data_IF_171002868306
#
_entry.id   IF_171002868306
#
_cell.length_a   1.000
_cell.length_b   1.000
_cell.length_c   1.000
_cell.angle_alpha   90.00
_cell.angle_beta   90.00
_cell.angle_gamma   90.00
#
_symmetry.space_group_name_H-M   'P 1'
#
loop_
_entity.id
_entity.type
_entity.pdbx_description
1 polymer ?
#
# COMPACT_ATOMS: atom_id res chain seq x y z
N UNK A 1 7.31 -16.45 -7.02
CA UNK A 1 7.11 -14.82 -5.97
C UNK A 1 6.65 -15.52 -4.50
N UNK A 2 7.23 -15.43 -3.92
CA UNK A 2 6.86 -15.92 -2.19
C UNK A 2 5.49 -14.84 -1.79
N UNK A 3 4.44 -15.32 -1.19
CA UNK A 3 3.45 -14.05 -0.78
C UNK A 3 4.03 -12.94 0.05
N UNK A 4 3.85 -12.18 -0.18
CA UNK A 4 4.01 -10.78 0.73
C UNK A 4 4.31 -11.40 2.14
N UNK A 5 4.83 -10.98 2.80
CA UNK A 5 5.05 -11.00 4.65
C UNK A 5 3.79 -10.20 5.07
N UNK A 6 2.92 -10.94 5.90
CA UNK A 6 1.49 -10.39 6.25
C UNK A 6 1.71 -9.47 6.98
N UNK A 7 3.13 -8.80 7.53
CA UNK A 7 3.36 -7.42 7.89
C UNK A 7 3.53 -6.35 6.60
N UNK A 8 3.95 -6.81 5.46
CA UNK A 8 4.12 -6.22 4.64
C UNK A 8 2.75 -5.77 4.26
N UNK A 9 1.60 -6.38 4.31
CA UNK A 9 0.32 -6.46 3.71
C UNK A 9 -0.58 -4.73 4.55
N UNK A 10 0.17 -5.49 6.00
CA UNK A 10 -0.58 -4.49 7.17
C UNK A 10 -0.33 -3.00 6.95
N UNK A 11 0.99 -2.93 6.66
CA UNK A 11 1.46 -1.54 6.39
C UNK A 11 1.53 -1.21 5.02
N UNK A 12 0.83 -1.93 3.69
CA UNK A 12 0.24 -1.12 2.72
C UNK A 12 -1.30 -0.83 3.01
N UNK A 13 -2.06 -1.52 3.93
CA UNK A 13 -3.52 -1.37 4.15
C UNK A 13 -3.15 -0.28 4.83
N UNK A 14 -2.33 0.49 5.99
CA UNK A 14 -2.02 1.11 7.12
C UNK A 14 -1.70 2.50 6.32
N UNK A 15 -1.05 2.42 5.20
CA UNK A 15 -0.64 3.52 4.59
C UNK A 15 -2.15 3.89 3.72
N UNK A 16 -2.36 2.68 2.64
CA UNK A 16 -3.39 3.39 2.28
C UNK A 16 -4.61 4.03 3.32
N UNK A 17 -4.93 3.72 4.42
CA UNK A 17 -6.10 4.44 5.19
C UNK A 17 -6.01 5.15 6.08
N UNK A 18 -4.56 6.15 5.85
CA UNK A 18 -3.70 7.03 6.15
C UNK A 18 -4.00 7.86 5.00
N UNK A 19 -4.42 7.32 4.27
CA UNK A 19 -4.05 8.54 2.40
C UNK A 19 -5.83 8.72 2.26
N UNK A 20 -6.56 7.65 2.88
CA UNK A 20 -7.70 8.15 3.01
C UNK A 20 -8.20 8.92 3.87
N UNK A 21 -7.82 9.17 5.22
CA UNK A 21 -8.06 9.63 6.16
C UNK A 21 -7.28 11.26 5.60
N UNK A 22 -6.55 11.38 4.82
CA UNK A 22 -6.09 12.67 4.34
C UNK A 22 -7.38 13.60 3.74
N UNK A 23 -8.19 12.57 3.08
CA UNK A 23 -9.11 13.08 2.06
C UNK A 23 -8.86 12.69 0.21
N UNK A 24 -7.88 11.82 0.42
CA UNK A 24 -7.35 11.18 -0.43
C UNK A 24 -8.42 9.48 -0.78
N UNK A 25 -9.83 9.98 -1.46
CA UNK A 25 -10.59 8.80 -1.02
C UNK A 25 -10.27 7.13 -1.99
N UNK A 26 -9.36 7.38 -2.69
CA UNK A 26 -9.08 6.67 -3.69
C UNK A 26 -7.36 6.58 -4.08
N UNK A 27 -6.34 6.17 -2.39
CA UNK A 27 -5.05 5.91 -2.88
C UNK A 27 -4.47 5.25 -4.09
N UNK A 28 -3.99 5.46 -4.87
CA UNK A 28 -2.96 5.02 -5.93
C UNK A 28 -1.99 4.14 -5.38
N UNK A 29 -1.16 3.09 -6.33
CA UNK A 29 0.20 2.74 -5.62
C UNK A 29 0.86 3.66 -5.30
N UNK A 30 1.23 4.31 -5.94
CA UNK A 30 2.42 5.49 -5.76
C UNK A 30 2.51 5.76 -4.78
N UNK A 31 1.30 6.59 -4.56
CA UNK A 31 0.93 7.55 -3.23
C UNK A 31 1.10 6.54 -2.20
N UNK A 32 0.88 5.11 -1.58
CA UNK A 32 1.06 4.59 -0.73
C UNK A 32 2.17 3.52 -0.61
N UNK A 33 3.20 3.94 -1.88
CA UNK A 33 4.29 3.77 -1.92
C UNK A 33 5.51 4.85 -1.04
N UNK A 34 4.84 6.16 -1.57
CA UNK A 34 5.62 7.01 -1.02
C UNK A 34 5.30 7.21 0.06
N UNK A 35 4.17 6.92 0.97
CA UNK A 35 3.69 7.20 2.18
C UNK A 35 4.80 6.00 3.14
N UNK A 36 4.97 4.96 2.45
CA UNK A 36 5.60 3.85 3.28
C UNK A 36 7.15 3.91 3.23
N UNK A 37 7.74 5.11 2.50
CA UNK A 37 9.17 5.86 2.24
C UNK A 37 10.00 5.14 1.47
N UNK A 38 9.56 4.70 0.09
CA UNK A 38 9.73 3.87 -0.76
C UNK A 38 10.32 2.91 -0.86
N UNK A 39 9.73 1.45 -1.52
CA UNK A 39 9.79 -0.05 -1.85
C UNK A 39 9.20 -0.12 -3.31
N UNK A 40 9.78 -1.27 -3.61
CA UNK A 40 9.46 -1.65 -4.77
C UNK A 40 7.79 -2.47 -5.00
N UNK A 41 7.42 -1.89 -6.67
CA UNK A 41 5.81 -1.86 -6.70
C UNK A 41 5.35 -3.34 -6.67
N UNK A 42 6.01 -4.06 -6.95
CA UNK A 42 6.03 -5.85 -6.81
C UNK A 42 5.54 -6.29 -6.13
N UNK A 43 5.27 -5.79 -4.91
CA UNK A 43 4.46 -5.74 -3.32
C UNK A 43 3.93 -5.13 -2.99
N UNK A 44 2.62 -4.25 -4.08
CA UNK A 44 1.66 -3.35 -3.69
C UNK A 44 0.67 -3.77 -4.74
N UNK A 45 0.91 -4.29 -5.78
CA UNK A 45 0.05 -4.26 -6.75
C UNK A 45 -0.67 -5.76 -6.67
N UNK A 46 -0.75 -6.42 -5.25
CA UNK A 46 -2.15 -7.44 -5.37
C UNK A 46 -2.83 -6.91 -4.11
N UNK A 47 -2.78 -6.23 -3.09
CA UNK A 47 -3.46 -5.74 -1.91
C UNK A 47 -4.74 -4.63 -2.31
N UNK A 48 -4.50 -4.20 -3.64
CA UNK A 48 -5.30 -3.39 -4.47
C UNK A 48 -6.37 -3.60 -5.43
N UNK A 49 -6.31 -4.67 -5.18
CA UNK A 49 -7.23 -5.71 -6.13
C UNK A 49 -8.17 -7.11 -5.82
N UNK A 50 -8.11 -6.62 -4.59
CA UNK A 50 -9.35 -7.67 -3.52
C UNK A 50 -10.48 -6.72 -3.63
#
# INVERSE_FOLDING_TARGET
>A
MPPLSPDTVRRIEDAAAALIASGNLNPTNEQVRQHLGGGSLSHISPVMRA
#
